data_IF_457420826941
#
_entry.id   IF_457420826941
#
_cell.length_a   1.000
_cell.length_b   1.000
_cell.length_c   1.000
_cell.angle_alpha   90.00
_cell.angle_beta   90.00
_cell.angle_gamma   90.00
#
_symmetry.space_group_name_H-M   'P 1'
#
loop_
_entity.id
_entity.type
_entity.pdbx_description
1 polymer ?
#
# COMPACT_ATOMS: atom_id res chain seq x y z
N UNK A 1 15.25 -0.15 -9.88
CA UNK A 1 14.79 -1.33 -9.85
C UNK A 1 13.33 -1.32 -10.50
N UNK A 2 13.10 -2.02 -11.76
CA UNK A 2 11.67 -1.86 -12.46
C UNK A 2 10.61 -2.68 -11.17
N UNK A 3 9.45 -1.99 -11.26
CA UNK A 3 8.52 -2.68 -10.12
C UNK A 3 7.74 -3.33 -11.22
N UNK A 4 7.42 -4.58 -10.78
CA UNK A 4 6.31 -5.25 -11.55
C UNK A 4 4.94 -5.07 -10.84
N UNK A 5 4.32 -4.19 -10.96
CA UNK A 5 2.94 -3.59 -10.53
C UNK A 5 2.59 -2.83 -11.65
N UNK A 6 0.55 -3.38 -11.39
CA UNK A 6 -0.53 -3.06 -12.32
C UNK A 6 -1.60 -2.48 -11.53
N UNK A 7 -1.94 -1.71 -12.13
CA UNK A 7 -3.49 -1.60 -11.63
C UNK A 7 -4.44 -2.18 -12.41
N UNK A 8 -5.31 -3.47 -12.02
CA UNK A 8 -6.68 -3.97 -12.85
C UNK A 8 -8.13 -3.56 -12.00
N UNK A 9 -8.64 -2.98 -12.98
CA UNK A 9 -10.31 -2.24 -12.71
C UNK A 9 -10.88 -3.82 -12.89
N UNK A 10 -11.76 -4.27 -11.72
CA UNK A 10 -13.14 -5.06 -12.16
C UNK A 10 -14.68 -4.79 -12.54
N UNK A 11 -15.19 -5.22 -13.03
CA UNK A 11 -16.30 -4.95 -13.17
C UNK A 11 -17.42 -4.26 -12.65
N UNK A 12 -17.13 -4.18 -11.41
CA UNK A 12 -18.11 -3.22 -10.22
C UNK A 12 -17.22 -1.88 -10.37
N UNK A 13 -15.90 -1.17 -11.48
CA UNK A 13 -15.02 -0.16 -11.28
C UNK A 13 -14.11 0.32 -10.21
N UNK A 14 -13.95 -1.29 -9.59
CA UNK A 14 -12.90 -1.35 -8.33
C UNK A 14 -11.56 -1.64 -8.68
N UNK A 15 -10.46 -0.83 -8.60
CA UNK A 15 -8.96 -0.75 -9.24
C UNK A 15 -8.52 -1.30 -7.55
N UNK A 16 -7.38 -2.08 -8.59
CA UNK A 16 -6.72 -3.38 -7.42
C UNK A 16 -4.93 -3.24 -7.84
N UNK A 17 -4.32 -2.96 -7.26
CA UNK A 17 -2.94 -3.05 -7.56
C UNK A 17 -2.53 -4.46 -7.50
N UNK A 18 -1.87 -4.81 -8.69
CA UNK A 18 -1.42 -6.04 -8.55
C UNK A 18 0.38 -5.78 -8.65
N UNK A 19 0.75 -6.18 -7.33
CA UNK A 19 2.50 -6.51 -7.44
C UNK A 19 2.54 -8.05 -7.75
N UNK A 20 3.24 -8.20 -8.50
CA UNK A 20 4.14 -9.65 -9.26
C UNK A 20 4.76 -9.99 -8.41
N UNK A 21 5.82 -9.43 -7.58
CA UNK A 21 6.88 -9.72 -7.38
C UNK A 21 7.35 -9.75 -5.87
N UNK A 22 7.46 -11.13 -4.85
CA UNK A 22 7.66 -11.08 -3.64
C UNK A 22 8.93 -10.68 -3.17
N UNK A 23 9.66 -9.67 -2.97
CA UNK A 23 10.76 -9.42 -2.69
C UNK A 23 11.06 -9.07 -1.07
N UNK A 24 10.19 -8.89 -0.65
CA UNK A 24 10.55 -8.92 1.16
C UNK A 24 10.21 -10.64 1.45
N UNK A 25 11.00 -11.17 1.12
CA UNK A 25 10.59 -13.25 1.75
C UNK A 25 11.68 -13.01 3.09
N UNK A 26 10.79 -13.15 3.83
CA UNK A 26 11.24 -13.78 5.05
C UNK A 26 11.03 -15.20 5.40
N UNK A 27 11.76 -16.31 5.68
CA UNK A 27 11.65 -18.20 5.78
C UNK A 27 11.18 -18.23 7.22
N UNK A 28 11.07 -17.02 8.17
CA UNK A 28 10.52 -17.03 9.66
C UNK A 28 9.93 -15.21 9.64
N UNK A 29 10.59 -14.07 9.42
CA UNK A 29 9.88 -13.17 9.74
C UNK A 29 10.04 -11.87 8.71
N UNK A 30 10.22 -10.90 8.53
CA UNK A 30 10.27 -9.77 7.60
C UNK A 30 11.10 -9.09 8.23
N UNK A 31 12.42 -8.93 6.72
CA UNK A 31 13.75 -7.62 7.89
C UNK A 31 13.08 -6.50 7.31
N UNK A 32 13.00 -5.90 8.72
CA UNK A 32 11.91 -3.80 8.27
C UNK A 32 12.90 -3.55 7.76
N UNK A 33 13.95 -3.23 8.07
CA UNK A 33 14.94 -2.23 7.61
C UNK A 33 15.12 -2.63 6.12
N UNK A 34 15.17 -3.60 5.34
CA UNK A 34 15.27 -3.71 4.03
C UNK A 34 13.63 -2.80 3.53
N UNK A 35 12.50 -2.73 4.47
CA UNK A 35 11.47 -2.27 3.51
C UNK A 35 11.94 -0.94 4.30
N UNK A 36 12.14 -0.37 4.99
CA UNK A 36 12.74 0.96 5.46
C UNK A 36 13.83 1.47 4.35
N UNK A 37 14.43 0.74 3.97
CA UNK A 37 15.79 1.33 3.22
C UNK A 37 14.76 1.16 1.65
N UNK A 38 13.67 0.38 1.21
CA UNK A 38 13.11 0.74 -0.04
C UNK A 38 12.40 1.63 0.24
N UNK A 39 11.44 1.57 1.13
CA UNK A 39 10.57 3.03 0.92
C UNK A 39 11.74 4.60 1.36
N UNK A 40 12.62 4.95 1.37
CA UNK A 40 13.18 5.96 1.03
C UNK A 40 13.48 6.42 -0.36
N UNK A 41 13.61 5.31 -1.41
CA UNK A 41 13.40 5.91 -2.59
C UNK A 41 12.15 6.68 -3.11
N UNK A 42 11.09 6.72 -2.58
CA UNK A 42 9.96 7.59 -2.97
C UNK A 42 9.93 8.91 -1.67
N UNK A 43 10.87 9.03 -0.77
CA UNK A 43 10.56 10.25 -0.21
C UNK A 43 11.12 11.57 -0.65
N UNK A 44 9.97 12.45 -0.73
CA UNK A 44 9.90 13.60 -1.52
C UNK A 44 8.70 13.71 -2.65
N UNK A 45 8.74 12.06 -3.44
CA UNK A 45 7.32 12.31 -4.04
C UNK A 45 6.63 12.93 -3.70
N UNK A 46 5.28 13.34 -4.89
CA UNK A 46 4.03 13.57 -4.83
C UNK A 46 3.02 12.84 -5.90
N UNK A 47 1.99 12.17 -5.03
CA UNK A 47 0.97 11.41 -5.67
C UNK A 47 -0.34 11.93 -5.86
N UNK A 48 -1.31 11.75 -6.74
CA UNK A 48 -2.56 12.68 -6.55
C UNK A 48 -3.39 11.32 -6.42
N UNK A 49 -4.47 11.19 -5.25
CA UNK A 49 -5.96 10.24 -5.62
C UNK A 49 -6.84 10.94 -6.26
N UNK A 50 -6.65 9.99 -7.57
CA UNK A 50 -8.01 10.03 -8.36
C UNK A 50 -9.51 10.42 -8.22
N UNK A 51 -9.69 9.74 -6.86
CA UNK A 51 -11.30 9.93 -6.11
C UNK A 51 -11.27 11.41 -5.84
N UNK A 52 -10.36 11.53 -4.94
CA UNK A 52 -10.52 13.46 -4.61
C UNK A 52 -9.66 14.51 -4.89
N UNK A 53 -8.58 14.12 -5.88
CA UNK A 53 -7.57 15.18 -6.37
C UNK A 53 -6.78 15.59 -5.16
N UNK A 54 -6.91 14.97 -4.22
CA UNK A 54 -5.89 15.30 -2.87
C UNK A 54 -3.88 15.01 -3.32
N UNK A 55 -3.36 15.85 -3.27
CA UNK A 55 -2.12 15.47 -3.43
C UNK A 55 -1.62 15.15 -2.47
N UNK A 56 -1.14 14.19 -1.88
CA UNK A 56 -0.42 12.88 -1.18
C UNK A 56 0.79 13.23 -1.49
N UNK A 57 1.85 13.63 -0.34
CA UNK A 57 3.29 14.03 -0.66
C UNK A 57 3.72 12.76 0.73
N UNK A 58 5.25 12.34 -0.26
CA UNK A 58 6.12 11.48 0.63
C UNK A 58 7.12 12.03 1.76
N UNK A 59 6.76 11.87 3.33
CA UNK A 59 7.59 12.51 3.81
C UNK A 59 8.82 11.46 4.54
N UNK A 60 9.94 12.50 4.67
CA UNK A 60 10.85 11.51 5.35
C UNK A 60 11.09 11.16 6.47
N UNK A 61 9.66 11.34 7.19
CA UNK A 61 8.77 9.89 8.51
C UNK A 61 8.33 8.86 7.45
N UNK A 62 8.04 8.94 7.04
CA UNK A 62 7.10 7.93 6.62
C UNK A 62 8.04 6.32 6.88
N UNK A 63 9.35 6.48 6.09
CA UNK A 63 10.08 4.82 5.71
C UNK A 63 10.07 4.48 7.48
N UNK A 64 10.34 5.26 8.40
CA UNK A 64 10.04 4.70 9.72
C UNK A 64 8.76 4.51 10.46
N UNK A 65 7.92 5.70 10.11
CA UNK A 65 6.84 5.05 10.67
C UNK A 65 6.20 3.85 10.09
N UNK A 66 6.31 3.44 8.80
CA UNK A 66 5.77 2.37 8.10
C UNK A 66 6.37 1.15 8.53
N UNK A 67 7.57 1.09 9.14
CA UNK A 67 8.58 -0.12 9.97
C UNK A 67 8.71 -0.23 10.90
N UNK A 68 8.18 0.83 11.67
CA UNK A 68 8.66 0.91 13.23
C UNK A 68 6.97 1.14 14.47
N UNK A 69 6.13 1.29 13.54
CA UNK A 69 4.92 1.72 13.62
C UNK A 69 3.87 0.32 14.75
N UNK A 70 3.63 0.77 16.15
CA UNK A 70 3.00 -0.49 17.08
C UNK A 70 2.05 -1.52 16.27
N UNK A 71 1.72 -0.82 14.80
CA UNK A 71 0.95 -1.92 14.05
C UNK A 71 1.63 -2.93 13.50
N UNK A 72 2.82 -2.49 13.00
CA UNK A 72 3.90 -3.04 12.19
C UNK A 72 4.18 -4.36 13.48
N UNK A 73 4.66 -4.07 14.39
CA UNK A 73 5.37 -4.65 15.15
C UNK A 73 4.20 -5.78 15.67
N UNK A 74 2.93 -5.46 16.01
CA UNK A 74 1.85 -6.57 16.16
C UNK A 74 1.52 -7.54 15.16
N UNK A 75 1.97 -7.17 13.74
CA UNK A 75 1.85 -7.96 12.27
C UNK A 75 2.84 -8.75 12.53
N UNK A 76 1.92 -10.31 11.84
CA UNK A 76 3.23 -11.60 12.09
C UNK A 76 2.72 -12.50 10.90
N UNK A 77 3.35 -13.40 10.08
CA UNK A 77 3.21 -14.04 9.26
C UNK A 77 2.55 -13.37 7.96
N UNK A 78 1.85 -13.73 7.34
CA UNK A 78 1.38 -13.71 6.04
C UNK A 78 0.78 -11.85 5.73
N UNK A 79 0.19 -11.39 7.27
CA UNK A 79 0.11 -10.14 7.12
C UNK A 79 1.09 -9.08 7.64
N UNK A 80 2.17 -9.86 8.27
CA UNK A 80 3.27 -8.88 8.17
C UNK A 80 4.19 -9.04 6.44
N UNK A 81 4.21 -10.12 5.97
CA UNK A 81 4.39 -10.14 4.20
C UNK A 81 3.76 -9.18 3.65
N UNK A 82 2.36 -9.22 3.62
CA UNK A 82 1.65 -8.46 3.00
C UNK A 82 1.82 -7.42 3.09
N UNK A 83 2.08 -6.32 4.45
CA UNK A 83 2.50 -5.15 4.79
C UNK A 83 3.62 -4.63 4.09
N UNK A 84 4.65 -5.39 4.11
CA UNK A 84 5.85 -5.37 3.83
C UNK A 84 6.14 -5.20 2.23
N UNK A 85 5.34 -6.10 1.44
CA UNK A 85 5.36 -6.21 -0.08
C UNK A 85 4.10 -5.31 -0.86
N UNK A 86 3.42 -4.35 -0.34
CA UNK A 86 2.94 -3.88 -0.68
C UNK A 86 3.55 -2.20 -0.64
N UNK A 87 4.60 -2.00 0.37
CA UNK A 87 5.36 -1.01 -0.41
C UNK A 87 5.90 -0.74 -2.14
N UNK A 88 6.17 -1.70 -2.34
CA UNK A 88 6.00 -1.92 -3.95
C UNK A 88 4.89 -1.06 -4.69
N UNK A 89 3.88 -1.11 -4.33
CA UNK A 89 2.84 -0.60 -5.01
C UNK A 89 2.31 0.61 -4.43
N UNK A 90 2.91 1.32 -3.56
CA UNK A 90 3.04 2.48 -3.05
C UNK A 90 2.47 3.45 -4.00
N UNK A 91 2.94 4.32 -5.27
CA UNK A 91 2.21 5.17 -5.63
C UNK A 91 0.98 4.65 -6.47
N UNK A 92 0.89 3.65 -6.87
CA UNK A 92 -0.45 3.14 -7.27
C UNK A 92 -1.65 2.87 -6.39
N UNK A 93 -1.27 2.60 -4.85
CA UNK A 93 -1.98 2.72 -3.78
C UNK A 93 -2.58 3.81 -3.44
N UNK A 94 -1.92 5.25 -3.55
CA UNK A 94 -2.22 6.20 -2.66
C UNK A 94 -3.47 6.87 -4.24
N UNK A 95 -2.85 6.62 -5.91
CA UNK A 95 -3.74 6.72 -6.84
C UNK A 95 -5.22 6.18 -6.62
N UNK A 96 -5.43 5.02 -6.88
CA UNK A 96 -6.36 4.42 -6.19
C UNK A 96 -7.32 4.64 -5.30
N UNK A 97 -6.86 5.27 -4.17
CA UNK A 97 -7.13 5.70 -2.91
C UNK A 97 -8.60 6.09 -2.64
N UNK A 98 -9.67 5.79 -1.92
CA UNK A 98 -11.22 6.56 -2.39
C UNK A 98 -11.86 6.45 -0.82
N UNK A 99 -12.86 7.00 -0.74
CA UNK A 99 -13.48 7.27 0.51
C UNK A 99 -12.93 8.01 1.37
N UNK A 100 -12.69 8.97 1.14
CA UNK A 100 -11.97 9.77 1.94
C UNK A 100 -13.11 10.21 3.37
N UNK A 101 -12.51 9.64 4.61
CA UNK A 101 -12.82 9.79 5.74
C UNK A 101 -12.49 10.88 6.71
N UNK A 102 -12.73 11.98 7.28
CA UNK A 102 -11.71 12.65 8.19
C UNK A 102 -12.13 12.32 9.71
N UNK A 103 -10.87 12.72 10.17
CA UNK A 103 -11.09 12.66 11.89
C UNK A 103 -10.07 13.83 12.67
N UNK A 104 -10.79 14.17 13.68
CA UNK A 104 -10.20 15.25 14.31
C UNK A 104 -8.97 14.77 14.93
N UNK A 105 -7.93 15.63 15.29
CA UNK A 105 -6.87 15.25 16.08
C UNK A 105 -7.03 15.57 17.71
N UNK A 106 -7.15 14.60 18.79
CA UNK A 106 -7.60 14.91 19.38
C UNK A 106 -6.19 14.48 20.40
N UNK A 107 -4.97 14.23 19.76
CA UNK A 107 -3.58 13.84 20.86
C UNK A 107 -2.93 14.83 20.73
N UNK A 108 -2.50 15.70 21.70
CA UNK A 108 -1.94 16.80 22.28
C UNK A 108 -0.69 16.59 21.01
N UNK A 109 0.25 15.65 21.48
CA UNK A 109 1.49 15.22 20.60
C UNK A 109 1.56 15.16 19.06
N UNK A 110 0.47 15.31 18.72
CA UNK A 110 0.49 15.85 16.92
C UNK A 110 -0.26 17.06 16.51
N UNK A 111 0.02 17.91 17.58
CA UNK A 111 -0.29 18.88 17.43
C UNK A 111 0.07 19.90 15.62
N UNK A 112 1.40 19.34 15.86
CA UNK A 112 2.27 20.89 14.58
C UNK A 112 2.07 19.52 13.35
N UNK A 113 1.81 18.68 13.92
CA UNK A 113 1.99 17.20 12.37
C UNK A 113 0.88 16.94 11.57
N UNK A 114 -0.01 17.22 12.47
CA UNK A 114 -1.67 16.45 12.46
C UNK A 114 -2.19 17.82 12.41
N UNK A 115 -1.88 18.86 12.38
CA UNK A 115 -2.88 20.55 12.87
C UNK A 115 -3.92 20.50 12.53
N UNK A 116 -4.49 20.06 10.77
CA UNK A 116 -5.80 19.80 10.13
C UNK A 116 -6.16 18.45 10.44
N UNK A 117 -6.12 17.48 11.51
CA UNK A 117 -6.27 16.19 11.77
C UNK A 117 -5.74 15.45 10.55
N UNK A 118 -6.25 14.00 10.19
CA UNK A 118 -6.31 12.99 9.84
C UNK A 118 -7.36 12.34 9.01
N UNK A 119 -6.81 12.08 7.88
CA UNK A 119 -7.96 11.41 6.56
C UNK A 119 -7.63 9.74 6.64
N UNK A 120 -8.44 9.32 6.09
CA UNK A 120 -8.55 7.82 6.20
C UNK A 120 -8.88 7.18 5.06
N UNK A 121 -8.33 7.00 4.13
CA UNK A 121 -8.91 6.43 2.64
C UNK A 121 -8.37 4.73 2.44
N UNK A 122 -9.47 4.00 1.41
CA UNK A 122 -9.80 2.83 1.30
C UNK A 122 -8.73 2.23 -0.05
N UNK A 123 -7.15 1.47 0.01
CA UNK A 123 -7.14 1.04 -1.22
C UNK A 123 -7.23 -0.45 -1.05
N UNK A 124 -6.37 -1.26 -1.96
CA UNK A 124 -6.79 -2.12 -2.25
C UNK A 124 -5.42 -2.80 -3.09
N UNK A 125 -4.68 -3.83 -2.74
CA UNK A 125 -3.32 -4.69 -3.62
C UNK A 125 -3.23 -6.21 -3.62
N UNK A 126 -2.94 -7.24 -3.95
CA UNK A 126 -2.65 -8.15 -4.81
C UNK A 126 -1.04 -8.60 -4.66
N UNK A 127 -1.12 -9.78 -4.38
CA UNK A 127 -0.19 -10.61 -3.62
C UNK A 127 -0.35 -11.59 -4.94
N UNK A 128 0.78 -12.23 -5.41
CA UNK A 128 0.95 -13.66 -6.19
C UNK A 128 1.04 -14.78 -4.79
N UNK A 129 0.65 -16.01 -5.47
CA UNK A 129 0.35 -17.38 -4.54
C UNK A 129 1.42 -17.90 -5.54
N UNK A 130 2.65 -18.43 -5.29
CA UNK A 130 3.36 -19.27 -6.12
C UNK A 130 3.11 -20.91 -5.87
N UNK A 131 3.01 -21.32 -6.93
CA UNK A 131 2.65 -22.90 -7.31
C UNK A 131 4.23 -23.79 -6.14
N UNK A 132 4.45 -24.84 -6.46
CA UNK A 132 5.58 -25.60 -6.30
C UNK A 132 7.28 -25.61 -7.20
N UNK A 133 6.56 -25.15 -8.34
CA UNK A 133 7.51 -24.70 -9.70
C UNK A 133 7.87 -23.62 -9.95
N UNK A 134 7.12 -22.57 -9.02
CA UNK A 134 7.59 -21.21 -8.99
C UNK A 134 6.75 -20.52 -9.92
N UNK A 135 5.15 -20.82 -10.61
CA UNK A 135 4.29 -20.50 -11.51
C UNK A 135 3.16 -19.40 -10.64
N UNK A 136 2.59 -18.68 -10.99
CA UNK A 136 1.26 -17.88 -10.36
C UNK A 136 0.16 -18.55 -10.01
N UNK A 137 0.57 -19.70 -9.42
CA UNK A 137 -1.23 -19.99 -9.13
C UNK A 137 -2.66 -19.34 -8.77
N UNK A 138 -2.44 -18.27 -8.04
CA UNK A 138 -3.39 -17.17 -7.77
C UNK A 138 -2.98 -15.87 -7.04
N UNK A 139 -3.93 -15.02 -7.37
CA UNK A 139 -3.26 -14.05 -5.97
C UNK A 139 -4.63 -13.62 -5.15
N UNK A 140 -3.44 -13.72 -3.85
CA UNK A 140 -5.01 -13.00 -2.62
C UNK A 140 -4.78 -11.45 -2.53
N UNK A 141 -6.11 -11.03 -2.36
CA UNK A 141 -6.46 -9.67 -2.19
C UNK A 141 -6.55 -9.32 -1.04
N UNK A 142 -6.03 -8.44 -0.61
CA UNK A 142 -6.27 -7.36 0.64
C UNK A 142 -6.78 -5.76 -0.09
N UNK A 143 -7.63 -5.35 1.24
CA UNK A 143 -8.09 -4.34 1.33
C UNK A 143 -6.92 -3.65 2.73
N UNK A 144 -6.80 -2.13 2.44
CA UNK A 144 -5.99 -1.22 3.50
C UNK A 144 -6.57 -0.30 3.79
N UNK A 145 -6.77 -0.04 4.78
CA UNK A 145 -6.30 1.91 5.42
C UNK A 145 -5.31 2.94 4.83
N UNK A 146 -5.33 3.33 4.29
CA UNK A 146 -4.19 4.39 4.19
C UNK A 146 -4.57 5.68 5.12
N UNK A 147 -3.64 5.69 6.04
CA UNK A 147 -3.51 7.25 6.94
C UNK A 147 -2.64 8.24 6.57
N UNK A 148 -3.31 9.58 6.07
CA UNK A 148 -2.81 10.29 5.44
C UNK A 148 -3.20 11.67 6.59
N UNK A 149 -2.11 12.38 7.30
CA UNK A 149 -1.56 13.50 8.03
C UNK A 149 -1.55 14.79 7.38
N UNK A 150 -2.62 15.78 7.68
CA UNK A 150 -2.85 16.91 7.14
C UNK A 150 -2.24 18.29 8.20
N UNK A 151 -1.30 18.28 7.64
CA UNK A 151 -0.13 19.40 8.39
C UNK A 151 -0.44 20.74 8.58
N UNK A 152 0.46 21.33 9.33
CA UNK A 152 0.38 22.61 9.27
C UNK A 152 1.17 23.61 8.23
N UNK A 153 1.65 22.85 7.39
CA UNK A 153 1.89 23.66 5.95
C UNK A 153 1.28 23.71 5.03
N UNK A 154 0.14 22.87 5.34
CA UNK A 154 -1.39 22.41 4.42
C UNK A 154 -0.87 21.66 3.50
N UNK A 155 -0.41 20.93 3.67
CA UNK A 155 0.19 19.60 2.69
C UNK A 155 -0.43 18.18 3.52
N UNK A 156 -0.69 17.24 2.63
CA UNK A 156 -1.33 16.07 3.08
C UNK A 156 -0.18 15.27 3.20
N UNK A 157 0.23 14.33 4.02
CA UNK A 157 1.67 13.38 4.06
C UNK A 157 0.83 11.86 4.33
N UNK A 158 1.30 10.87 3.19
CA UNK A 158 1.08 9.67 3.92
C UNK A 158 1.89 9.43 5.15
N UNK A 159 1.02 8.79 6.10
CA UNK A 159 1.84 8.41 7.53
C UNK A 159 1.81 6.94 7.82
N UNK A 160 0.94 6.01 7.20
CA UNK A 160 1.23 4.91 7.57
C UNK A 160 -0.11 4.12 6.40
N UNK A 161 0.28 2.50 6.20
CA UNK A 161 -0.62 1.54 5.91
C UNK A 161 -0.79 0.93 6.28
N UNK A 162 -2.59 0.62 6.97
CA UNK A 162 -2.69 -0.05 8.40
C UNK A 162 -4.15 -1.38 7.77
N UNK A 163 -4.36 -2.17 8.88
CA UNK A 163 -5.98 -2.59 8.73
C UNK A 163 -5.33 -3.52 7.48
N UNK A 164 -4.64 -4.18 7.39
CA UNK A 164 -4.81 -5.18 6.10
C UNK A 164 -5.21 -6.21 6.44
N UNK A 165 -6.36 -6.62 5.40
CA UNK A 165 -7.07 -7.53 5.75
C UNK A 165 -7.47 -8.43 4.38
N UNK A 166 -6.76 -9.69 4.55
CA UNK A 166 -7.16 -10.65 3.38
C UNK A 166 -8.68 -11.07 2.49
N UNK A 167 -8.77 -10.70 1.61
CA UNK A 167 -10.65 -11.27 1.33
C UNK A 167 -10.56 -12.75 1.46
N UNK A 168 -11.18 -12.95 1.31
CA UNK A 168 -12.14 -14.69 1.57
C UNK A 168 -12.06 -15.31 -0.04
N UNK A 169 -12.24 -14.42 -1.01
CA UNK A 169 -12.71 -14.98 -2.21
C UNK A 169 -11.43 -14.57 -2.63
N UNK A 170 -10.32 -15.69 -3.07
CA UNK A 170 -9.30 -15.16 -4.22
C UNK A 170 -9.77 -14.51 -5.69
N UNK A 171 -8.26 -13.66 -6.29
CA UNK A 171 -8.63 -13.52 -7.77
C UNK A 171 -7.83 -14.85 -7.75
N UNK A 172 -8.88 -15.57 -8.74
CA UNK A 172 -7.88 -17.14 -9.50
C UNK A 172 -7.97 -16.32 -11.02
N UNK A 173 -6.37 -15.56 -11.15
CA UNK A 173 -6.30 -15.68 -12.92
C UNK A 173 -7.16 -16.25 -13.51
N UNK A 174 -7.66 -15.86 -14.67
CA UNK A 174 -8.09 -16.33 -15.59
C UNK A 174 -6.41 -16.32 -16.71
N UNK A 175 -5.80 -17.21 -17.16
CA UNK A 175 -5.09 -17.60 -17.71
C UNK A 175 -5.19 -16.53 -18.92
N UNK A 176 -6.27 -15.91 -19.33
CA UNK A 176 -6.61 -15.03 -20.27
C UNK A 176 -6.29 -13.43 -20.28
N UNK A 177 -6.70 -13.03 -18.87
CA UNK A 177 -6.47 -11.22 -18.49
C UNK A 177 -5.02 -10.91 -18.62
N UNK A 178 -4.25 -12.02 -18.33
CA UNK A 178 -2.46 -11.68 -18.18
C UNK A 178 -2.01 -11.56 -19.38
N UNK A 179 -2.44 -12.49 -20.95
CA UNK A 179 -1.51 -12.27 -21.82
C UNK A 179 -2.12 -11.39 -22.82
N UNK A 180 -2.78 -10.30 -22.71
CA UNK A 180 -2.86 -9.26 -23.20
C UNK A 180 -1.10 -9.07 -23.58
N UNK A 181 -0.42 -9.09 -24.02
CA UNK A 181 0.95 -8.40 -24.79
C UNK A 181 0.60 -7.36 -25.64
N UNK A 182 1.07 -6.11 -25.38
CA UNK A 182 0.93 -4.90 -26.06
C UNK A 182 1.02 -5.61 -27.67
N UNK A 183 0.37 -5.17 -28.95
CA UNK A 183 0.36 -5.45 -30.28
C UNK A 183 1.55 -4.32 -30.27
N UNK A 184 2.57 -4.76 -31.23
CA UNK A 184 3.20 -3.99 -32.17
C UNK A 184 3.02 -2.74 -32.71
#
# INVERSE_FOLDING_TARGET
MERKVNVIEDIDGKKTVFIHDIIFKGKKSVKWDDVEEYLKQYVGDIYTIDDSNDAVYIGTDLPDEYTHSNYTHILKGANAKAKANAAQGLPELIEIAAGKKFTENYKEKHTIDAMYGWYRYESRFALPVFDEVGEIERYNVFNVIMVIRHAKDGKMYLYDIMNIKKKRAPFSSPKTLLSKKPIS
#
